data_IF_142378985366
#
_entry.id   IF_142378985366
#
_cell.length_a   1.000
_cell.length_b   1.000
_cell.length_c   1.000
_cell.angle_alpha   90.00
_cell.angle_beta   90.00
_cell.angle_gamma   90.00
#
_symmetry.space_group_name_H-M   'P 1'
#
loop_
_entity.id
_entity.type
_entity.pdbx_description
1 polymer ?
#
# COMPACT_ATOMS: atom_id res chain seq x y z
N UNK A 1 10.83 -15.53 10.94
CA UNK A 1 9.60 -14.03 10.44
C UNK A 1 8.39 -14.88 11.11
N UNK A 2 7.35 -13.94 10.90
CA UNK A 2 5.80 -14.38 11.13
C UNK A 2 4.68 -13.98 10.19
N UNK A 3 4.16 -14.61 9.50
CA UNK A 3 3.89 -14.35 8.01
C UNK A 3 2.12 -14.17 8.68
N UNK A 4 1.59 -14.18 9.57
CA UNK A 4 0.36 -14.15 10.63
C UNK A 4 -0.13 -12.73 10.41
N UNK A 5 -0.93 -12.34 9.60
CA UNK A 5 -2.08 -10.78 9.79
C UNK A 5 -1.60 -10.37 11.18
N UNK A 6 -1.66 -10.91 12.23
CA UNK A 6 -1.57 -10.60 13.76
C UNK A 6 -0.44 -9.34 14.21
N UNK A 7 0.71 -9.83 13.16
CA UNK A 7 1.81 -8.79 13.22
C UNK A 7 1.85 -7.88 12.69
N UNK A 8 0.81 -7.65 11.55
CA UNK A 8 0.46 -6.15 10.75
C UNK A 8 -0.66 -5.64 11.74
N UNK A 9 -1.80 -6.17 12.70
CA UNK A 9 -2.37 -5.41 12.96
C UNK A 9 -1.63 -4.96 14.73
N UNK A 10 -0.83 -5.99 14.99
CA UNK A 10 -0.14 -5.26 16.55
C UNK A 10 1.35 -3.83 15.52
N UNK A 11 1.23 -4.04 15.16
CA UNK A 11 2.55 -2.74 13.93
C UNK A 11 1.51 -1.56 14.44
N UNK A 12 0.36 -1.67 13.47
CA UNK A 12 -0.74 -0.70 13.43
C UNK A 12 -1.65 -0.11 15.18
N UNK A 13 -1.48 -1.35 15.64
CA UNK A 13 -1.65 -1.13 17.00
C UNK A 13 -0.67 0.49 17.98
N UNK A 14 0.33 -0.47 17.36
CA UNK A 14 1.39 -0.09 18.27
C UNK A 14 1.80 1.90 17.68
N UNK A 15 1.60 1.91 16.68
CA UNK A 15 1.50 3.12 16.09
C UNK A 15 0.10 3.99 15.86
N UNK A 16 -0.60 3.61 16.69
CA UNK A 16 -1.94 4.16 16.88
C UNK A 16 -2.14 4.34 18.36
N UNK A 17 -1.17 3.56 19.30
CA UNK A 17 -0.63 3.69 20.80
C UNK A 17 0.14 4.80 20.96
N UNK A 18 1.50 5.00 19.88
CA UNK A 18 1.76 5.92 20.41
C UNK A 18 1.17 7.33 19.65
N UNK A 19 0.87 7.36 18.59
CA UNK A 19 0.16 9.33 18.41
C UNK A 19 -0.72 9.40 19.67
N UNK A 20 -1.68 8.65 20.01
CA UNK A 20 -2.64 8.99 21.05
C UNK A 20 -1.44 9.20 23.02
N UNK A 21 -0.16 8.57 22.79
CA UNK A 21 0.92 9.15 23.97
C UNK A 21 1.45 10.44 23.32
N UNK A 22 1.85 10.71 22.05
CA UNK A 22 1.87 12.02 22.15
C UNK A 22 0.96 13.14 22.00
N UNK A 23 -0.46 12.64 21.97
CA UNK A 23 -1.23 13.46 21.73
C UNK A 23 -1.46 13.76 20.56
N UNK A 24 -1.33 13.29 19.54
CA UNK A 24 -1.85 13.42 17.79
C UNK A 24 -2.92 13.43 17.47
N UNK A 25 -3.96 14.02 18.31
CA UNK A 25 -5.37 13.33 17.68
C UNK A 25 -5.50 14.25 16.66
N UNK A 26 -4.68 14.76 15.68
CA UNK A 26 -5.06 15.02 14.19
C UNK A 26 -4.58 13.93 13.41
N UNK A 27 -3.79 13.34 13.47
CA UNK A 27 -3.92 12.26 12.56
C UNK A 27 -5.44 11.78 11.70
N UNK A 28 -5.03 12.12 10.45
CA UNK A 28 -6.67 12.18 10.10
C UNK A 28 -7.14 10.51 10.22
N UNK A 29 -6.32 10.05 8.96
CA UNK A 29 -6.44 8.70 8.58
C UNK A 29 -5.33 7.58 9.02
N UNK A 30 -5.65 6.61 9.15
CA UNK A 30 -4.56 5.46 8.70
C UNK A 30 -5.65 4.85 7.67
N UNK A 31 -4.79 4.79 6.24
CA UNK A 31 -4.97 4.31 5.02
C UNK A 31 -4.07 2.83 5.18
N UNK A 32 -4.88 1.96 4.70
CA UNK A 32 -4.74 0.75 4.05
C UNK A 32 -4.92 -0.43 3.09
N UNK A 33 -4.32 -0.67 2.58
CA UNK A 33 -4.00 -1.65 1.33
C UNK A 33 -3.71 -2.98 1.51
N UNK A 34 -3.89 -4.03 0.42
CA UNK A 34 -3.41 -4.93 0.42
C UNK A 34 -2.85 -5.29 -1.35
N UNK A 35 -1.26 -5.17 -1.51
CA UNK A 35 -0.83 -5.15 -2.72
C UNK A 35 -0.81 -6.82 -3.46
N UNK A 36 -1.08 -7.60 -2.53
CA UNK A 36 -1.12 -8.76 -2.86
C UNK A 36 -0.16 -9.70 -2.76
N UNK A 37 0.23 -10.55 -3.69
CA UNK A 37 1.42 -11.77 -3.51
C UNK A 37 2.30 -11.31 -4.94
N UNK A 38 3.71 -11.43 -5.46
CA UNK A 38 4.42 -11.22 -6.17
C UNK A 38 3.50 -11.70 -7.48
N UNK A 39 2.98 -12.53 -7.38
CA UNK A 39 2.24 -13.00 -8.77
C UNK A 39 1.08 -12.21 -9.07
N UNK A 40 -0.11 -11.85 -8.05
CA UNK A 40 -0.70 -11.26 -7.98
C UNK A 40 -0.66 -9.62 -8.58
N UNK A 41 0.24 -9.44 -7.45
CA UNK A 41 0.63 -7.78 -8.32
C UNK A 41 1.24 -7.94 -9.59
N UNK A 42 2.07 -9.35 -9.94
CA UNK A 42 2.41 -9.28 -11.26
C UNK A 42 1.17 -8.93 -12.51
N UNK A 43 0.04 -9.75 -12.49
CA UNK A 43 -0.90 -9.42 -13.11
C UNK A 43 -1.53 -8.31 -13.45
N UNK A 44 -2.04 -7.62 -11.92
CA UNK A 44 -2.13 -6.32 -11.90
C UNK A 44 -1.29 -5.30 -12.76
N UNK A 45 -0.02 -5.77 -12.58
CA UNK A 45 0.46 -4.89 -13.26
C UNK A 45 0.81 -4.60 -14.78
N UNK A 46 0.90 -5.94 -15.66
CA UNK A 46 0.45 -5.99 -16.83
C UNK A 46 -0.88 -5.42 -17.26
N UNK A 47 -1.77 -5.48 -16.43
CA UNK A 47 -3.38 -5.17 -16.90
C UNK A 47 -3.10 -3.44 -17.00
N UNK A 48 -2.70 -2.72 -15.61
CA UNK A 48 -2.43 -1.25 -15.34
C UNK A 48 -1.70 -0.97 -16.38
N UNK A 49 -0.07 -1.77 -16.82
CA UNK A 49 0.35 -1.42 -17.96
C UNK A 49 -0.23 -1.02 -19.95
N UNK A 50 -1.12 -2.32 -19.42
CA UNK A 50 -1.69 -2.44 -20.85
C UNK A 50 -2.71 -0.83 -21.21
N UNK A 51 -3.64 -0.91 -20.22
CA UNK A 51 -4.69 0.10 -19.60
C UNK A 51 -4.17 1.89 -19.90
N UNK A 52 -2.99 1.95 -19.91
CA UNK A 52 -2.11 3.43 -19.62
C UNK A 52 -1.30 3.35 -20.59
N UNK A 53 -1.29 2.47 -21.37
CA UNK A 53 -0.28 2.76 -22.40
C UNK A 53 -1.26 2.87 -23.47
N UNK A 54 -2.36 2.64 -23.61
CA UNK A 54 -3.66 2.94 -24.55
C UNK A 54 -3.65 4.67 -24.20
N UNK A 55 -3.34 5.39 -23.27
CA UNK A 55 -3.92 6.64 -22.78
C UNK A 55 -2.81 7.22 -22.12
N UNK A 56 -1.17 6.81 -23.42
CA UNK A 56 -0.20 7.47 -22.78
C UNK A 56 -0.17 8.80 -23.06
N UNK A 57 -0.52 9.54 -23.71
CA UNK A 57 -0.39 11.04 -24.73
C UNK A 57 -1.32 11.95 -23.47
N UNK A 58 -1.99 11.27 -22.68
CA UNK A 58 -3.07 12.09 -21.42
C UNK A 58 -2.19 11.84 -20.28
N UNK A 59 -1.32 11.11 -20.02
CA UNK A 59 -0.37 11.19 -18.78
C UNK A 59 0.41 12.11 -18.64
N UNK A 60 0.93 12.41 -17.31
CA UNK A 60 2.36 13.40 -17.60
C UNK A 60 3.52 13.13 -17.57
N UNK A 61 4.21 13.91 -17.78
CA UNK A 61 5.75 13.31 -18.19
C UNK A 61 6.50 13.01 -17.18
N UNK A 62 5.76 12.70 -15.94
CA UNK A 62 6.66 11.65 -15.12
C UNK A 62 5.98 10.33 -14.89
N UNK A 63 4.50 10.52 -15.46
CA UNK A 63 3.66 8.95 -15.15
C UNK A 63 3.90 8.21 -17.03
N UNK A 64 4.50 8.90 -17.94
CA UNK A 64 5.13 8.57 -18.63
C UNK A 64 6.62 7.90 -18.70
N UNK A 65 7.04 8.49 -17.82
CA UNK A 65 8.58 7.56 -17.64
C UNK A 65 8.62 6.14 -16.43
N UNK A 66 7.55 6.85 -15.89
CA UNK A 66 7.48 5.53 -14.39
C UNK A 66 6.43 4.47 -15.46
N UNK A 67 5.50 5.05 -16.31
CA UNK A 67 5.29 3.33 -17.73
C UNK A 67 5.69 2.40 -17.40
N UNK A 68 7.28 2.58 -17.96
CA UNK A 68 8.50 1.92 -19.16
C UNK A 68 9.60 1.15 -17.40
N UNK A 69 9.38 1.86 -16.22
CA UNK A 69 10.36 1.18 -14.91
C UNK A 69 9.66 0.89 -13.74
N UNK A 70 8.74 1.37 -13.17
CA UNK A 70 8.03 1.40 -12.05
C UNK A 70 6.39 1.86 -11.91
N UNK A 71 5.91 1.34 -13.06
CA UNK A 71 4.60 1.65 -13.02
C UNK A 71 2.80 1.80 -11.68
N UNK A 72 3.17 0.89 -10.85
CA UNK A 72 2.81 1.08 -9.83
C UNK A 72 2.54 2.58 -8.94
N UNK A 73 3.95 3.27 -8.87
CA UNK A 73 3.94 4.96 -8.57
C UNK A 73 3.05 5.67 -9.48
N UNK A 74 2.67 5.25 -11.10
CA UNK A 74 1.78 6.14 -10.87
C UNK A 74 0.49 6.47 -10.03
N UNK A 75 0.08 5.24 -9.55
CA UNK A 75 -1.13 5.32 -8.84
C UNK A 75 -1.10 6.64 -7.98
N UNK A 76 0.03 7.25 -7.68
CA UNK A 76 0.00 8.18 -6.70
C UNK A 76 0.88 9.39 -7.20
N UNK A 77 0.46 9.15 -8.39
CA UNK A 77 0.39 10.83 -9.04
C UNK A 77 -0.37 11.91 -8.57
N UNK A 78 -0.07 13.11 -7.97
CA UNK A 78 -0.83 14.05 -7.69
C UNK A 78 -1.54 14.88 -9.13
N UNK A 79 -1.24 14.83 -9.91
CA UNK A 79 -1.54 15.53 -11.50
C UNK A 79 -3.13 15.10 -11.90
N UNK A 80 -3.93 16.19 -11.71
CA UNK A 80 -5.61 15.75 -12.03
C UNK A 80 -5.73 14.75 -13.33
N UNK A 81 -5.16 15.19 -14.03
CA UNK A 81 -5.26 14.31 -15.47
C UNK A 81 -5.02 12.86 -15.34
N UNK A 82 -4.00 12.93 -15.13
CA UNK A 82 -3.56 11.54 -14.24
C UNK A 82 -4.56 10.41 -13.26
N UNK A 83 -4.69 11.25 -12.47
CA UNK A 83 -5.80 11.06 -11.19
C UNK A 83 -7.25 10.80 -12.03
N UNK A 84 -7.30 11.53 -12.63
CA UNK A 84 -8.52 11.08 -13.34
C UNK A 84 -9.04 9.77 -14.30
N UNK A 85 -7.74 9.43 -14.85
CA UNK A 85 -7.41 8.12 -15.66
C UNK A 85 -7.61 7.07 -14.99
N UNK A 86 -6.94 7.11 -13.61
CA UNK A 86 -6.66 5.99 -12.90
C UNK A 86 -8.09 5.84 -11.93
N UNK A 87 -9.12 7.09 -11.81
CA UNK A 87 -10.24 5.93 -11.36
C UNK A 87 -10.77 5.59 -12.30
N UNK A 88 -10.35 5.04 -13.58
CA UNK A 88 -11.41 4.14 -14.38
C UNK A 88 -10.13 3.03 -14.51
N UNK A 89 -8.92 2.98 -14.30
CA UNK A 89 -7.96 2.12 -13.69
C UNK A 89 -8.07 0.58 -13.76
N UNK A 90 -7.71 -0.44 -13.80
CA UNK A 90 -7.67 -1.64 -12.99
C UNK A 90 -7.97 -1.37 -11.49
N UNK A 91 -7.84 -2.07 -10.57
CA UNK A 91 -8.03 -1.92 -9.01
C UNK A 91 -6.85 -3.24 -8.37
N UNK A 92 -6.31 -2.63 -8.01
CA UNK A 92 -5.17 -3.79 -7.34
C UNK A 92 -5.92 -4.95 -6.43
N UNK A 93 -6.88 -4.27 -5.50
CA UNK A 93 -7.63 -5.66 -4.59
C UNK A 93 -8.45 -6.44 -5.47
N UNK A 94 -9.02 -6.85 -6.85
CA UNK A 94 -9.26 -7.35 -7.53
C UNK A 94 -8.89 -8.26 -8.06
N UNK A 95 -7.40 -8.36 -7.91
CA UNK A 95 -6.26 -9.14 -8.15
C UNK A 95 -5.83 -10.00 -7.28
N UNK A 96 -5.96 -9.57 -5.78
CA UNK A 96 -5.88 -10.97 -4.73
C UNK A 96 -6.23 -12.61 -5.29
N UNK A 97 -4.63 -13.05 -4.65
CA UNK A 97 -5.48 -14.34 -4.42
C UNK A 97 -5.70 -14.65 -3.59
N UNK A 98 -6.17 -15.94 -3.31
CA UNK A 98 -7.12 -15.97 -1.78
C UNK A 98 -6.14 -15.73 -0.45
N UNK A 99 -5.18 -16.38 -0.49
CA UNK A 99 -4.17 -16.20 0.43
C UNK A 99 -4.25 -14.66 0.72
N UNK A 100 -3.47 -14.00 -0.10
CA UNK A 100 -3.35 -12.41 0.32
C UNK A 100 -4.84 -11.82 0.47
N UNK A 101 -6.51 -12.40 0.24
CA UNK A 101 -7.69 -11.89 0.45
C UNK A 101 -8.16 -12.45 2.33
N UNK A 102 -7.62 -12.96 2.41
CA UNK A 102 -7.63 -14.37 3.62
C UNK A 102 -6.74 -13.08 4.98
N UNK A 103 -5.45 -13.34 4.51
CA UNK A 103 -4.61 -12.19 5.36
C UNK A 103 -5.03 -10.50 5.19
N UNK A 104 -5.73 -9.87 3.95
CA UNK A 104 -6.27 -8.88 4.63
C UNK A 104 -7.69 -8.44 5.24
N UNK A 105 -8.65 -9.19 4.89
CA UNK A 105 -9.59 -9.81 5.93
C UNK A 105 -9.45 -9.87 7.43
N UNK A 106 -8.64 -10.60 7.40
CA UNK A 106 -8.43 -11.02 8.55
C UNK A 106 -7.58 -9.66 9.86
N UNK A 107 -6.87 -9.19 8.61
CA UNK A 107 -6.19 -7.86 9.81
C UNK A 107 -7.52 -6.63 9.67
N UNK A 108 -8.15 -6.63 8.56
CA UNK A 108 -9.56 -5.64 8.95
C UNK A 108 -10.35 -6.33 9.83
N UNK A 109 -10.65 -7.60 10.12
CA UNK A 109 -11.66 -7.68 11.33
C UNK A 109 -10.81 -7.36 12.57
N UNK A 110 -9.29 -7.70 12.85
CA UNK A 110 -8.34 -7.67 13.85
C UNK A 110 -8.46 -6.34 13.99
N UNK A 111 -8.53 -4.65 13.16
CA UNK A 111 -8.51 -3.69 13.40
C UNK A 111 -9.78 -3.02 13.82
N UNK A 112 -11.14 -3.79 13.42
CA UNK A 112 -12.25 -3.44 13.73
C UNK A 112 -12.63 -3.81 15.31
N UNK A 113 -11.80 -5.01 15.51
CA UNK A 113 -11.64 -5.18 17.03
C UNK A 113 -11.19 -4.57 17.82
N UNK A 114 -10.06 -3.97 17.84
CA UNK A 114 -9.20 -3.16 18.56
C UNK A 114 -9.89 -1.67 18.29
N UNK A 115 -11.08 -1.30 17.34
CA UNK A 115 -11.66 -0.42 17.69
C UNK A 115 -10.30 1.14 16.87
N UNK A 116 -9.67 0.63 16.05
CA UNK A 116 -8.45 1.30 14.86
C UNK A 116 -9.64 1.80 13.63
N UNK A 117 -9.80 3.34 13.58
CA UNK A 117 -10.37 3.59 12.67
C UNK A 117 -9.64 3.48 11.43
N UNK A 118 -9.79 3.21 10.57
CA UNK A 118 -9.07 3.07 8.71
C UNK A 118 -9.70 3.16 7.50
N UNK A 119 -9.26 3.38 6.66
CA UNK A 119 -9.94 3.94 5.03
C UNK A 119 -9.49 2.76 4.36
N UNK A 120 -9.88 2.33 3.15
CA UNK A 120 -8.92 1.41 2.21
C UNK A 120 -9.21 2.11 1.26
N UNK A 121 -7.46 2.44 0.96
CA UNK A 121 -6.95 3.00 -0.29
C UNK A 121 -6.64 2.24 -1.79
N UNK A 122 -7.07 1.52 -2.36
CA UNK A 122 -6.52 0.52 -3.35
C UNK A 122 -5.72 1.40 -4.18
N UNK A 123 -5.54 2.72 -4.40
CA UNK A 123 -4.25 3.55 -5.03
C UNK A 123 -2.88 3.07 -4.17
N UNK A 124 -3.06 3.21 -3.22
CA UNK A 124 -2.09 2.94 -1.83
C UNK A 124 -1.34 2.16 -2.27
N UNK A 125 -0.30 2.34 -2.90
CA UNK A 125 1.68 1.86 -3.32
C UNK A 125 2.51 1.71 -2.52
N UNK A 126 3.81 1.38 -2.42
CA UNK A 126 4.52 1.66 -1.91
C UNK A 126 5.59 2.05 -3.15
N UNK A 127 6.49 2.56 -2.51
CA UNK A 127 7.55 2.94 -3.52
C UNK A 127 8.77 1.90 -3.82
N UNK A 128 9.08 0.89 -3.11
CA UNK A 128 9.75 -0.27 -2.82
C UNK A 128 9.24 -1.35 -3.38
N UNK A 129 9.82 -2.03 -4.78
CA UNK A 129 9.40 -3.17 -5.10
C UNK A 129 9.06 -4.86 -4.05
N UNK A 130 10.18 -4.48 -2.99
CA UNK A 130 9.82 -5.61 -2.04
C UNK A 130 8.61 -5.90 -1.00
N UNK A 131 7.64 -5.08 -1.16
CA UNK A 131 6.27 -4.83 -0.56
C UNK A 131 5.57 -6.19 -0.96
N UNK A 132 4.34 -6.40 -0.10
CA UNK A 132 3.86 -7.76 -0.18
C UNK A 132 1.99 -7.57 0.34
N UNK A 133 1.51 -8.12 0.29
CA UNK A 133 0.48 -8.35 1.45
C UNK A 133 -0.06 -6.93 1.46
N UNK A 134 0.36 -6.24 2.97
CA UNK A 134 -0.28 -5.23 3.51
C UNK A 134 0.81 -3.96 3.32
N UNK A 135 -0.13 -3.33 3.22
CA UNK A 135 0.88 -2.21 2.94
C UNK A 135 -0.26 -0.55 3.51
N UNK A 136 0.51 0.19 3.99
CA UNK A 136 -0.30 1.35 4.90
C UNK A 136 -0.12 2.38 5.36
N UNK A 137 -0.62 3.83 5.16
CA UNK A 137 0.00 5.05 6.24
C UNK A 137 -0.87 5.26 6.67
N UNK A 138 -0.41 6.18 7.81
CA UNK A 138 -0.86 7.54 8.42
C UNK A 138 -0.98 8.40 7.91
N UNK A 139 -2.17 9.35 7.23
CA UNK A 139 -1.77 10.96 6.65
C UNK A 139 -2.22 11.73 7.64
N UNK A 140 -2.53 13.10 7.31
CA UNK A 140 -2.80 14.22 8.34
C UNK A 140 -2.96 15.01 7.09
N UNK A 141 -3.50 16.42 7.09
CA UNK A 141 -4.29 17.38 6.38
C UNK A 141 -3.55 18.68 6.90
N UNK A 142 -2.53 18.85 7.91
CA UNK A 142 -2.27 19.36 8.70
C UNK A 142 -0.59 20.17 7.95
N UNK A 143 -0.32 18.93 7.14
CA UNK A 143 1.30 18.74 6.39
C UNK A 143 1.34 19.44 4.62
N UNK A 144 -0.45 19.44 4.67
CA UNK A 144 -0.34 20.02 3.00
C UNK A 144 -0.20 18.56 2.11
N UNK A 145 0.29 18.68 1.22
CA UNK A 145 0.58 17.59 -0.09
C UNK A 145 1.57 16.34 0.55
N UNK A 146 2.41 16.56 1.79
CA UNK A 146 2.77 15.62 1.96
C UNK A 146 2.65 15.08 3.43
N UNK A 147 1.14 14.95 3.22
CA UNK A 147 0.13 13.91 4.40
C UNK A 147 0.97 12.93 5.13
N UNK A 148 1.78 12.10 4.69
CA UNK A 148 2.00 11.10 5.37
C UNK A 148 3.49 10.98 6.51
N UNK A 149 2.82 10.70 7.26
CA UNK A 149 3.53 10.91 8.43
C UNK A 149 4.45 9.71 9.58
N UNK A 150 3.71 8.37 8.67
CA UNK A 150 4.23 7.09 9.24
C UNK A 150 3.77 6.39 7.99
N UNK A 151 4.34 5.52 7.50
CA UNK A 151 3.71 4.34 6.46
C UNK A 151 5.09 2.89 6.53
N UNK A 152 4.10 1.92 6.18
CA UNK A 152 5.11 0.78 6.41
C UNK A 152 3.88 -0.53 5.37
N UNK A 153 4.63 -1.67 5.83
CA UNK A 153 3.75 -2.97 5.62
C UNK A 153 4.74 -3.92 5.08
N UNK A 154 4.17 -5.34 5.13
CA UNK A 154 4.47 -6.41 4.65
C UNK A 154 6.05 -6.43 3.56
N UNK A 155 6.72 -7.20 4.04
CA UNK A 155 7.82 -7.49 2.56
C UNK A 155 8.81 -8.60 2.84
N UNK A 156 7.73 -10.04 2.92
CA UNK A 156 8.55 -11.25 3.11
C UNK A 156 9.69 -11.50 2.06
N UNK A 157 9.97 -11.27 0.59
CA UNK A 157 10.22 -11.41 0.20
C UNK A 157 11.94 -10.93 0.45
N UNK A 158 12.23 -9.40 1.27
CA UNK A 158 13.24 -8.74 1.38
C UNK A 158 14.37 -9.58 1.68
N UNK A 159 14.59 -10.78 2.61
CA UNK A 159 15.38 -11.14 2.91
C UNK A 159 16.16 -12.50 2.58
N UNK A 160 15.26 -12.87 1.68
CA UNK A 160 15.78 -13.90 0.49
C UNK A 160 16.00 -12.89 -1.18
N UNK A 161 15.55 -11.61 -0.81
CA UNK A 161 16.31 -10.83 -2.28
C UNK A 161 18.10 -10.53 -1.58
N UNK A 162 18.49 -10.48 -0.30
CA UNK A 162 19.35 -9.88 0.03
C UNK A 162 20.40 -11.44 0.61
N UNK A 163 19.93 -12.47 -0.03
CA UNK A 163 20.79 -13.63 0.06
C UNK A 163 20.44 -14.80 1.58
N UNK A 164 19.70 -13.76 1.99
CA UNK A 164 19.08 -15.15 3.35
C UNK A 164 18.07 -16.07 3.40
N UNK A 165 17.89 -16.97 4.31
CA UNK A 165 16.45 -17.65 3.79
C UNK A 165 15.38 -16.90 3.96
N UNK A 166 14.12 -17.00 3.45
CA UNK A 166 12.95 -16.71 3.30
C UNK A 166 12.50 -16.53 4.80
N UNK A 167 12.48 -15.09 5.09
CA UNK A 167 11.66 -14.66 6.32
C UNK A 167 10.72 -13.60 6.09
N UNK A 168 9.49 -14.31 6.92
CA UNK A 168 8.69 -13.18 6.33
C UNK A 168 8.39 -12.06 7.04
N UNK A 169 8.64 -10.68 7.45
CA UNK A 169 8.42 -9.17 7.92
C UNK A 169 7.13 -8.41 7.42
N UNK A 170 7.11 -7.64 8.45
CA UNK A 170 6.77 -6.16 8.69
C UNK A 170 7.30 -5.25 9.56
N UNK A 171 6.95 -3.81 8.76
CA UNK A 171 7.60 -2.87 9.60
C UNK A 171 7.16 -1.75 9.10
N UNK A 172 7.54 -0.36 9.64
CA UNK A 172 7.35 1.18 9.04
C UNK A 172 8.40 1.81 9.85
N UNK A 173 8.44 3.52 9.27
CA UNK A 173 9.31 4.18 9.37
C UNK A 173 8.25 5.48 9.85
N UNK A 174 9.23 6.26 10.31
CA UNK A 174 8.16 7.87 10.58
C UNK A 174 9.63 8.66 10.35
#
# INVERSE_FOLDING_TARGET
GFAAPELDAELLLLSAELWRQLGLTELDTLEINSIGSAEARGRYRADLVAYLSTRKEKLDDDSRRRLDSNPLRILDSKVPETQALLDQAPVITDYLDQPSGDHFARLRALLDAMQIPYRINPRLVRGLDYYCDTVFEWVTSALGAQGTVCAGGRYDGLVEQLGGRPTPAVGMAM
#
